data_IF_752488849222
#
_entry.id   IF_752488849222
#
_cell.length_a   1.000
_cell.length_b   1.000
_cell.length_c   1.000
_cell.angle_alpha   90.00
_cell.angle_beta   90.00
_cell.angle_gamma   90.00
#
_symmetry.space_group_name_H-M   'P 1'
#
loop_
_entity.id
_entity.type
_entity.pdbx_description
1 polymer ?
#
# COMPACT_ATOMS: atom_id res chain seq x y z
N UNK A 1 7.28 9.64 13.68
CA UNK A 1 8.39 10.21 13.96
C UNK A 1 9.09 10.31 15.55
N UNK A 2 9.76 10.11 15.88
CA UNK A 2 10.57 10.85 17.35
C UNK A 2 11.11 12.18 16.87
N UNK A 3 11.55 12.10 15.82
CA UNK A 3 12.05 13.68 15.29
C UNK A 3 11.19 14.96 15.05
N UNK A 4 9.81 14.26 15.04
CA UNK A 4 9.02 15.27 14.63
C UNK A 4 9.23 16.32 13.01
N UNK A 5 10.09 16.10 12.22
CA UNK A 5 9.92 15.91 10.81
C UNK A 5 9.43 15.39 9.57
N UNK A 6 9.29 15.95 8.30
CA UNK A 6 8.70 14.85 7.30
C UNK A 6 10.19 14.31 7.63
N UNK A 7 9.67 13.15 6.73
CA UNK A 7 10.24 11.98 6.35
C UNK A 7 9.50 11.44 4.72
N UNK A 8 10.23 10.60 4.43
CA UNK A 8 10.24 9.85 2.59
C UNK A 8 9.00 10.52 2.00
N UNK A 9 9.35 11.93 2.11
CA UNK A 9 8.04 12.48 0.93
C UNK A 9 8.33 12.50 -0.45
N UNK A 10 7.30 12.74 -1.52
CA UNK A 10 8.10 12.86 -2.52
C UNK A 10 8.32 14.41 -3.01
N UNK A 11 7.52 14.98 -2.01
CA UNK A 11 8.25 16.64 -1.97
C UNK A 11 9.44 16.63 -0.91
N UNK A 12 10.17 16.18 -1.65
CA UNK A 12 12.14 15.86 -1.10
C UNK A 12 12.49 17.31 -0.50
N UNK A 13 12.39 18.29 -0.70
CA UNK A 13 12.12 19.16 -0.04
C UNK A 13 11.70 19.57 1.26
N UNK A 14 10.62 19.02 1.80
CA UNK A 14 9.92 18.81 3.21
C UNK A 14 10.89 18.11 4.08
N UNK A 15 11.32 17.07 3.51
CA UNK A 15 12.11 15.72 3.98
C UNK A 15 13.00 16.84 5.41
N UNK A 16 13.19 16.26 6.14
CA UNK A 16 13.65 16.86 7.75
C UNK A 16 13.43 18.57 8.12
N UNK A 17 12.37 19.10 7.54
CA UNK A 17 11.65 20.04 7.85
C UNK A 17 10.38 19.65 9.10
N UNK A 18 9.61 20.96 9.82
CA UNK A 18 9.30 20.43 10.76
C UNK A 18 7.88 21.27 10.14
N UNK A 19 7.86 20.81 9.29
CA UNK A 19 6.68 21.91 8.34
C UNK A 19 5.37 21.93 9.33
N UNK A 20 5.03 20.60 10.34
CA UNK A 20 3.70 21.14 10.74
C UNK A 20 3.74 22.41 12.25
N UNK A 21 4.87 22.28 12.43
CA UNK A 21 5.16 23.43 13.41
C UNK A 21 5.15 24.80 12.21
N UNK A 22 5.63 24.89 11.38
CA UNK A 22 6.05 26.17 10.45
C UNK A 22 4.78 26.53 10.07
N UNK A 23 3.85 25.64 9.21
CA UNK A 23 2.25 26.19 9.29
C UNK A 23 1.80 26.64 10.11
N UNK A 24 2.12 25.68 11.17
CA UNK A 24 0.60 26.49 12.76
C UNK A 24 1.22 27.77 13.04
N UNK A 25 2.70 28.40 13.17
CA UNK A 25 2.84 29.79 13.53
C UNK A 25 2.43 30.52 12.14
N UNK A 26 2.13 30.06 11.42
CA UNK A 26 1.99 30.69 10.14
C UNK A 26 0.40 31.67 9.72
N UNK A 27 0.14 30.52 10.59
CA UNK A 27 -1.65 30.44 10.14
C UNK A 27 -2.31 30.47 11.06
N UNK A 28 -1.50 30.67 12.64
CA UNK A 28 -1.77 31.01 14.13
C UNK A 28 -3.21 30.19 14.56
N UNK A 29 -2.84 28.46 14.15
CA UNK A 29 -3.58 27.60 14.23
C UNK A 29 -3.15 26.27 14.44
N UNK A 30 -3.39 25.13 14.78
CA UNK A 30 -3.40 23.69 14.53
C UNK A 30 -3.07 23.30 13.40
N UNK A 31 -2.19 22.67 13.10
CA UNK A 31 -1.78 21.64 12.16
C UNK A 31 -1.69 20.65 12.16
N UNK A 32 -2.63 19.57 11.80
CA UNK A 32 -2.00 17.94 12.00
C UNK A 32 -1.82 17.55 10.66
N UNK A 33 -0.31 16.91 10.60
CA UNK A 33 -0.23 16.38 9.40
C UNK A 33 -0.24 14.60 9.86
N UNK A 34 -0.48 14.05 8.63
CA UNK A 34 -0.57 12.23 8.40
C UNK A 34 0.28 11.92 7.12
N UNK A 35 0.22 10.68 6.79
CA UNK A 35 0.49 10.37 5.08
C UNK A 35 -1.13 10.28 4.72
N UNK A 36 -0.95 9.90 3.73
CA UNK A 36 -2.07 9.71 2.45
C UNK A 36 -2.83 8.58 2.76
N UNK A 37 -2.33 7.25 3.42
CA UNK A 37 -3.06 6.07 3.63
C UNK A 37 -4.08 5.85 5.09
N UNK A 38 -3.22 7.17 5.90
CA UNK A 38 -3.89 7.13 7.13
C UNK A 38 -5.10 8.49 6.78
N UNK A 39 -5.04 9.17 6.32
CA UNK A 39 -6.17 10.27 5.83
C UNK A 39 -6.91 9.35 5.57
N UNK A 40 -6.69 8.79 4.17
CA UNK A 40 -8.26 7.81 3.43
C UNK A 40 -8.59 6.84 4.69
N UNK A 41 -7.86 6.33 5.25
CA UNK A 41 -8.85 5.61 6.72
C UNK A 41 -9.32 6.28 7.49
N UNK A 42 -8.55 7.94 7.80
CA UNK A 42 -9.78 8.64 8.58
C UNK A 42 -10.83 8.83 7.62
N UNK A 43 -10.66 9.11 6.61
CA UNK A 43 -12.01 9.40 5.94
C UNK A 43 -12.78 8.27 5.60
N UNK A 44 -12.87 7.60 5.19
CA UNK A 44 -13.69 6.50 5.08
C UNK A 44 -14.01 5.92 6.93
N UNK A 45 -13.78 6.11 7.81
CA UNK A 45 -14.00 5.58 9.20
C UNK A 45 -14.79 6.82 9.84
N UNK A 46 -14.82 8.39 9.26
CA UNK A 46 -15.60 9.62 9.72
C UNK A 46 -17.41 9.50 8.73
N UNK A 47 -17.07 9.32 7.51
CA UNK A 47 -18.00 9.45 6.30
C UNK A 47 -17.81 8.96 5.22
N UNK A 48 -16.85 8.21 4.91
CA UNK A 48 -17.17 6.94 4.16
C UNK A 48 -17.64 5.63 4.03
N UNK A 49 -16.86 4.91 3.32
CA UNK A 49 -17.54 3.59 3.47
C UNK A 49 -17.54 2.11 4.49
N UNK A 50 -16.60 3.15 5.37
CA UNK A 50 -16.75 2.36 6.87
C UNK A 50 -16.84 3.17 7.88
N UNK A 51 -17.78 3.92 7.53
CA UNK A 51 -18.39 5.58 8.59
C UNK A 51 -19.46 4.58 9.83
N UNK A 52 -19.09 4.50 11.06
CA UNK A 52 -19.39 4.04 12.05
C UNK A 52 -18.84 2.98 12.83
N UNK A 53 -17.68 2.44 12.20
CA UNK A 53 -16.95 1.73 12.35
C UNK A 53 -16.02 1.80 13.24
N UNK A 54 -15.58 0.96 14.21
CA UNK A 54 -14.87 1.15 14.89
C UNK A 54 -13.35 0.95 14.78
N UNK A 55 -13.06 -0.36 13.80
CA UNK A 55 -11.83 -0.34 13.72
C UNK A 55 -11.83 -0.21 11.64
N UNK A 56 -10.50 0.45 11.27
CA UNK A 56 -11.13 0.50 9.77
C UNK A 56 -9.89 0.30 9.26
N UNK A 57 -9.76 -0.73 8.60
CA UNK A 57 -7.97 -1.03 7.60
C UNK A 57 -8.36 -0.58 6.23
N UNK A 58 -8.10 0.51 6.20
CA UNK A 58 -8.34 1.14 4.53
C UNK A 58 -6.96 0.79 3.64
N UNK A 59 -7.24 0.11 2.46
CA UNK A 59 -5.83 -0.69 1.69
C UNK A 59 -5.99 0.36 0.54
N UNK A 60 -4.78 1.13 -0.48
CA UNK A 60 -4.94 1.38 -1.48
C UNK A 60 -3.58 0.55 -2.09
N UNK A 61 -4.50 0.43 -3.79
CA UNK A 61 -4.18 -0.39 -4.65
C UNK A 61 -3.42 0.31 -5.64
N UNK A 62 -2.35 1.20 -5.90
CA UNK A 62 -2.43 2.25 -7.16
C UNK A 62 -0.70 1.41 -7.83
N UNK A 63 -0.30 2.32 -8.31
CA UNK A 63 1.49 2.30 -8.43
C UNK A 63 1.85 1.20 -7.49
N UNK A 64 1.99 1.65 -6.11
CA UNK A 64 2.18 0.67 -4.77
C UNK A 64 1.10 0.05 -4.23
N UNK A 65 1.35 -0.09 -2.96
CA UNK A 65 0.39 -0.49 -2.11
C UNK A 65 0.69 0.00 -0.75
N UNK A 66 -0.08 0.89 -0.23
CA UNK A 66 -0.11 0.77 1.75
C UNK A 66 -1.35 0.76 2.22
N UNK A 67 -1.84 0.79 3.06
CA UNK A 67 -2.79 1.28 4.18
C UNK A 67 -2.53 1.92 5.78
N UNK A 68 -4.02 2.27 6.09
CA UNK A 68 -4.06 3.11 6.91
C UNK A 68 -4.95 2.33 7.92
N UNK A 69 -4.83 2.12 9.30
CA UNK A 69 -5.84 2.44 10.18
C UNK A 69 -6.38 3.23 10.85
N UNK A 70 -7.39 3.14 11.13
CA UNK A 70 -8.44 4.31 11.97
C UNK A 70 -9.23 3.66 12.91
N UNK A 71 -8.87 3.99 14.20
CA UNK A 71 -9.32 3.51 15.37
C UNK A 71 -10.50 4.51 16.32
N UNK A 72 -12.00 4.48 16.12
CA UNK A 72 -13.03 4.93 16.20
C UNK A 72 -12.93 6.25 15.97
N UNK A 73 -12.68 6.24 14.30
CA UNK A 73 -12.61 7.75 13.22
C UNK A 73 -11.17 8.24 13.64
N UNK A 74 -10.29 7.90 14.35
CA UNK A 74 -9.01 8.98 14.64
C UNK A 74 -7.72 8.18 13.97
N UNK A 75 -6.59 8.31 13.39
CA UNK A 75 -5.79 8.03 12.64
C UNK A 75 -4.85 6.94 13.89
N UNK A 76 -4.43 5.59 13.77
CA UNK A 76 -4.03 4.86 14.34
C UNK A 76 -2.12 5.35 14.06
N UNK A 77 -1.69 5.69 14.46
CA UNK A 77 -0.16 6.44 13.52
C UNK A 77 0.88 5.13 14.18
N UNK A 78 1.25 4.21 15.25
CA UNK A 78 1.99 3.71 15.79
C UNK A 78 2.81 4.55 16.34
N UNK A 79 4.31 3.75 17.53
CA UNK A 79 5.24 4.46 18.14
C UNK A 79 5.97 5.37 17.15
N UNK A 80 6.15 4.71 15.91
CA UNK A 80 6.98 5.27 15.10
C UNK A 80 6.75 6.15 14.10
N UNK A 81 5.15 5.94 13.89
CA UNK A 81 5.01 6.25 12.69
C UNK A 81 4.27 5.76 11.30
N UNK A 82 4.82 4.41 11.84
CA UNK A 82 4.23 3.86 10.77
C UNK A 82 3.37 2.47 10.50
N UNK A 83 2.87 2.85 11.55
CA UNK A 83 0.83 1.84 11.56
C UNK A 83 0.46 2.08 10.14
N UNK A 84 0.34 0.69 9.88
CA UNK A 84 -0.20 0.47 8.28
C UNK A 84 0.45 0.86 7.14
N UNK A 85 1.82 0.38 6.99
CA UNK A 85 2.65 0.33 6.46
C UNK A 85 2.94 -1.38 6.14
N UNK A 86 1.58 -2.12 5.41
CA UNK A 86 1.54 -3.25 5.64
C UNK A 86 1.67 -3.49 4.45
N UNK A 87 2.04 -2.72 3.13
CA UNK A 87 2.49 -3.02 2.31
C UNK A 87 4.44 -3.84 1.84
N UNK A 88 4.56 -3.29 2.96
CA UNK A 88 6.29 -3.44 2.95
C UNK A 88 6.43 -5.23 4.56
N UNK A 89 4.98 -5.71 4.51
CA UNK A 89 5.25 -6.89 5.29
C UNK A 89 5.50 -7.99 4.22
N UNK A 90 6.35 -8.94 4.90
CA UNK A 90 5.89 -9.72 4.16
C UNK A 90 4.89 -10.94 3.10
N UNK A 91 5.19 -11.07 2.25
CA UNK A 91 3.73 -11.99 1.76
C UNK A 91 3.68 -13.11 2.76
N UNK A 92 2.84 -13.38 3.39
CA UNK A 92 2.27 -14.67 4.25
C UNK A 92 1.98 -15.97 3.33
N UNK A 93 2.74 -17.32 3.94
CA UNK A 93 2.50 -18.43 3.21
C UNK A 93 2.95 -18.69 1.69
N UNK A 94 3.86 -18.17 1.42
CA UNK A 94 4.46 -18.12 0.12
C UNK A 94 4.39 -19.91 -0.09
N UNK A 95 4.34 -19.59 -1.84
CA UNK A 95 4.63 -21.17 -2.36
C UNK A 95 6.41 -21.16 -2.64
N UNK A 96 6.30 -22.13 -3.72
CA UNK A 96 7.56 -22.32 -4.32
C UNK A 96 8.04 -21.15 -5.23
N UNK A 97 7.07 -20.75 -6.07
CA UNK A 97 7.01 -19.80 -6.86
C UNK A 97 7.53 -18.35 -6.22
N UNK A 98 6.60 -17.96 -5.42
CA UNK A 98 6.52 -16.59 -4.27
C UNK A 98 7.73 -16.44 -3.81
N UNK A 99 8.21 -17.64 -3.29
CA UNK A 99 9.83 -17.88 -3.01
C UNK A 99 11.08 -17.53 -3.69
N UNK A 100 10.53 -17.96 -4.82
CA UNK A 100 11.41 -17.87 -6.54
C UNK A 100 11.33 -16.32 -6.51
N UNK A 101 10.62 -15.85 -6.70
CA UNK A 101 10.17 -14.58 -6.92
C UNK A 101 10.58 -13.65 -6.12
N UNK A 102 10.52 -13.71 -4.75
CA UNK A 102 10.60 -12.58 -3.83
C UNK A 102 12.31 -12.43 -3.89
N UNK A 103 12.93 -13.89 -4.13
CA UNK A 103 14.94 -13.36 -4.46
C UNK A 103 14.83 -12.81 -5.58
N UNK A 104 14.25 -12.42 -6.22
CA UNK A 104 14.52 -11.70 -7.64
C UNK A 104 14.16 -10.30 -7.90
N UNK A 105 13.11 -10.19 -7.41
CA UNK A 105 12.28 -9.39 -7.36
C UNK A 105 12.57 -8.24 -5.69
N UNK A 106 13.46 -7.37 -5.52
CA UNK A 106 13.88 -6.19 -4.03
C UNK A 106 12.53 -5.21 -3.99
N UNK A 107 12.30 -4.84 -2.90
CA UNK A 107 11.89 -3.87 -2.50
C UNK A 107 12.44 -2.81 -2.66
N UNK A 108 11.88 -1.29 -3.07
CA UNK A 108 12.72 -0.35 -2.91
C UNK A 108 13.13 0.01 -0.89
N UNK A 109 12.20 -0.51 -0.35
CA UNK A 109 12.56 0.06 1.13
C UNK A 109 13.97 -1.13 1.34
N UNK A 110 14.57 -1.92 0.77
CA UNK A 110 15.68 -2.57 0.64
C UNK A 110 15.64 -4.09 1.51
N UNK A 111 14.00 -4.30 1.42
CA UNK A 111 13.75 -5.81 1.96
C UNK A 111 13.03 -6.52 0.76
N UNK A 112 12.78 -7.88 1.12
CA UNK A 112 12.29 -8.82 0.40
C UNK A 112 10.89 -9.24 0.42
N UNK A 113 10.27 -9.98 -0.95
CA UNK A 113 8.65 -10.49 -0.53
C UNK A 113 8.24 -9.66 -0.12
N UNK A 114 8.41 -8.07 0.12
CA UNK A 114 7.30 -6.98 0.40
C UNK A 114 5.69 -7.46 -0.12
N UNK A 115 4.94 -7.26 0.88
CA UNK A 115 3.47 -7.79 -0.23
C UNK A 115 3.08 -6.88 -1.69
N UNK A 116 3.88 -5.07 -1.35
CA UNK A 116 3.74 -4.37 -2.52
C UNK A 116 4.03 -4.99 -3.59
N UNK A 117 5.20 -5.86 -3.84
CA UNK A 117 6.07 -6.36 -4.84
C UNK A 117 4.84 -7.30 -5.88
N UNK A 118 3.99 -7.80 -5.10
CA UNK A 118 3.05 -9.05 -5.47
C UNK A 118 1.91 -8.46 -5.55
N UNK A 119 1.09 -7.34 -5.10
CA UNK A 119 0.01 -6.83 -5.18
C UNK A 119 -0.61 -5.54 -5.30
N UNK A 120 0.84 -4.38 -5.77
CA UNK A 120 0.32 -2.95 -6.81
C UNK A 120 0.43 -3.59 -8.09
N UNK A 121 0.08 -2.03 -8.29
CA UNK A 121 0.02 -2.70 -10.14
C UNK A 121 1.25 -2.61 -10.81
N UNK A 122 2.00 -2.19 -10.34
CA UNK A 122 3.30 -2.62 -10.96
C UNK A 122 3.60 -3.82 -10.29
N UNK A 123 3.28 -4.56 -9.54
CA UNK A 123 3.45 -5.97 -8.74
C UNK A 123 2.76 -6.86 -9.73
N UNK A 124 1.45 -6.24 -10.08
CA UNK A 124 0.69 -7.15 -11.10
C UNK A 124 1.44 -7.28 -12.49
N UNK A 125 1.61 -6.11 -12.89
CA UNK A 125 1.98 -5.81 -14.19
C UNK A 125 3.63 -6.90 -14.33
N UNK A 126 4.15 -6.89 -13.13
CA UNK A 126 5.65 -7.68 -13.51
C UNK A 126 4.93 -8.77 -13.73
N UNK A 127 4.00 -9.82 -13.16
CA UNK A 127 3.97 -11.31 -12.90
C UNK A 127 3.33 -11.41 -14.33
N UNK A 128 2.17 -10.52 -14.54
CA UNK A 128 2.07 -11.07 -16.31
C UNK A 128 3.03 -10.70 -17.22
N UNK A 129 4.11 -9.73 -16.82
CA UNK A 129 5.61 -9.66 -17.76
C UNK A 129 6.00 -11.36 -17.79
N UNK A 130 6.43 -12.19 -16.85
CA UNK A 130 6.90 -13.06 -16.39
C UNK A 130 6.03 -14.02 -16.83
N UNK A 131 5.10 -13.95 -17.09
CA UNK A 131 3.99 -14.74 -17.71
C UNK A 131 4.12 -15.01 -19.50
N UNK A 132 4.04 -13.84 -19.85
CA UNK A 132 3.24 -13.44 -21.36
C UNK A 132 4.61 -13.06 -21.95
N UNK A 133 6.15 -12.51 -21.44
CA UNK A 133 7.48 -12.13 -21.74
C UNK A 133 6.81 -10.13 -22.21
N UNK A 134 5.97 -10.01 -22.16
CA UNK A 134 5.31 -8.65 -22.47
C UNK A 134 4.96 -7.90 -21.11
N UNK A 135 5.17 -6.48 -21.65
CA UNK A 135 5.29 -5.77 -20.67
C UNK A 135 4.08 -4.48 -21.25
N UNK A 136 3.01 -4.98 -19.91
CA UNK A 136 1.85 -3.91 -20.31
C UNK A 136 1.50 -3.18 -18.68
N UNK A 137 0.29 -2.61 -18.46
CA UNK A 137 -0.13 -1.96 -17.80
C UNK A 137 -1.16 -2.82 -17.50
N UNK A 138 -1.83 -2.44 -16.17
CA UNK A 138 -2.67 -2.92 -15.55
C UNK A 138 -4.02 -2.92 -16.08
N UNK A 139 -4.43 -1.72 -16.49
CA UNK A 139 -5.38 -1.81 -17.66
C UNK A 139 -5.28 -2.20 -19.05
N UNK A 140 -4.00 -2.70 -19.67
CA UNK A 140 -4.09 -3.32 -20.99
C UNK A 140 -4.30 -4.67 -20.26
N UNK A 141 -3.46 -5.30 -19.49
CA UNK A 141 -4.21 -6.90 -19.07
C UNK A 141 -5.32 -6.83 -18.82
N UNK A 142 -6.22 -5.97 -18.22
CA UNK A 142 -7.40 -6.18 -17.97
C UNK A 142 -8.41 -5.88 -18.89
N UNK A 143 -8.01 -5.27 -19.84
CA UNK A 143 -8.84 -5.37 -21.19
C UNK A 143 -8.28 -7.09 -22.04
N UNK A 144 -7.28 -7.41 -21.83
CA UNK A 144 -6.82 -8.63 -22.04
C UNK A 144 -7.82 -10.01 -21.39
N UNK A 145 -7.97 -9.73 -20.52
CA UNK A 145 -9.15 -10.50 -19.59
C UNK A 145 -10.29 -10.67 -19.87
N UNK A 146 -10.62 -9.66 -20.35
CA UNK A 146 -12.24 -9.34 -20.69
C UNK A 146 -12.32 -9.68 -22.49
N UNK A 147 -11.09 -10.07 -22.93
CA UNK A 147 -11.11 -11.02 -24.22
C UNK A 147 -10.58 -12.44 -24.31
N UNK A 148 -10.29 -13.14 -22.64
CA UNK A 148 -10.39 -14.34 -22.64
C UNK A 148 -9.21 -14.70 -22.60
N UNK A 149 -7.71 -13.69 -22.99
CA UNK A 149 -6.55 -14.57 -22.63
C UNK A 149 -6.16 -15.09 -22.01
N UNK A 150 -5.52 -16.46 -22.04
CA UNK A 150 -5.45 -16.76 -20.81
C UNK A 150 -4.43 -16.67 -19.99
N UNK A 151 -3.25 -15.99 -20.85
CA UNK A 151 -2.18 -15.39 -19.64
C UNK A 151 -2.77 -14.01 -18.59
N UNK A 152 -3.52 -13.59 -19.32
CA UNK A 152 -3.94 -12.39 -18.55
C UNK A 152 -5.05 -12.83 -17.55
N UNK A 153 -5.58 -14.11 -17.41
CA UNK A 153 -6.81 -14.53 -16.87
C UNK A 153 -5.72 -15.33 -15.63
N UNK A 154 -4.78 -15.93 -16.01
CA UNK A 154 -3.77 -16.84 -14.94
C UNK A 154 -3.00 -15.43 -13.89
N UNK A 155 -2.77 -14.49 -14.64
CA UNK A 155 -2.31 -13.36 -13.88
C UNK A 155 -3.16 -12.78 -12.93
N UNK A 156 -4.62 -12.63 -13.15
CA UNK A 156 -5.63 -11.66 -12.50
C UNK A 156 -5.85 -13.33 -11.32
N UNK A 157 -5.98 -14.52 -11.42
CA UNK A 157 -6.56 -15.50 -10.58
C UNK A 157 -5.38 -15.51 -9.57
N UNK A 158 -4.16 -15.22 -9.87
CA UNK A 158 -3.00 -15.43 -8.93
C UNK A 158 -2.88 -14.38 -8.46
N UNK A 159 -3.00 -13.08 -8.71
CA UNK A 159 -3.56 -11.69 -8.10
C UNK A 159 -4.18 -12.01 -7.02
N UNK A 160 -5.37 -12.43 -7.16
CA UNK A 160 -6.44 -12.34 -6.30
C UNK A 160 -6.09 -13.21 -5.14
N UNK A 161 -5.29 -14.80 -5.34
CA UNK A 161 -4.87 -15.40 -4.25
C UNK A 161 -3.79 -14.61 -3.54
N UNK A 162 -2.96 -13.86 -3.82
CA UNK A 162 -2.04 -12.75 -3.59
C UNK A 162 -2.29 -11.76 -2.92
N UNK A 163 -3.23 -11.45 -3.34
CA UNK A 163 -4.11 -10.25 -2.20
C UNK A 163 -5.28 -10.91 -1.22
N UNK A 164 -5.67 -12.11 -1.31
CA UNK A 164 -6.45 -12.92 -0.24
C UNK A 164 -5.58 -12.91 0.87
N UNK A 165 -4.13 -13.50 0.27
CA UNK A 165 -3.44 -13.77 1.65
C UNK A 165 -2.63 -12.46 2.14
N UNK A 166 -2.54 -11.94 1.69
CA UNK A 166 -1.93 -10.42 2.11
C UNK A 166 -3.15 -9.81 2.62
N UNK A 167 -4.15 -9.71 2.79
CA UNK A 167 -5.26 -9.26 3.62
C UNK A 167 -5.56 -10.41 4.95
N UNK A 168 -5.68 -11.75 4.99
CA UNK A 168 -6.06 -12.43 5.65
C UNK A 168 -5.20 -12.49 6.84
N UNK A 169 -4.10 -12.00 6.91
CA UNK A 169 -3.05 -11.84 8.28
C UNK A 169 -3.05 -10.58 9.12
N UNK A 170 -3.81 -9.54 8.12
CA UNK A 170 -4.38 -8.82 9.30
C UNK A 170 -5.72 -9.02 9.86
N UNK A 171 -6.67 -9.59 9.53
CA UNK A 171 -7.98 -9.80 9.66
C UNK A 171 -7.98 -10.89 10.85
N UNK A 172 -6.66 -11.91 10.96
CA UNK A 172 -6.58 -12.83 12.00
C UNK A 172 -5.26 -12.66 12.59
#
# INVERSE_FOLDING_TARGET
PYTGVVKNANSTWLNGQPFDKDLSLRLEREVRLANDANCLAVSEAVDGAAAGAQTVFAVIIGTGCGAGVALNGRAHIGGNGNAGEWGHNPLPWMNDDELRYRAEVPCYCGKQGCIETFISGTGFATDYQRLSGKGLTGSEIMRLVGEGDEKAELALSRYEQLLAKSLAHVVN
#
